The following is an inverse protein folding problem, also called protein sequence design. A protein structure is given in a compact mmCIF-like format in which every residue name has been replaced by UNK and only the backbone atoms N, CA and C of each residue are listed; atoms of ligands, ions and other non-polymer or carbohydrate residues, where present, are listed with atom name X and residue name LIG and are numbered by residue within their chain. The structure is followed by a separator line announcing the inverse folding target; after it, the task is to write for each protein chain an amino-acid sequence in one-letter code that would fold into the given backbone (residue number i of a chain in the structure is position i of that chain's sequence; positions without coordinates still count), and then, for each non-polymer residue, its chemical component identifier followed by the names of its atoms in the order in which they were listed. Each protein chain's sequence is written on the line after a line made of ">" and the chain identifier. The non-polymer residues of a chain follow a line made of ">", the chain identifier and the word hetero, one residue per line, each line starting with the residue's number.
data_IF_960259976653
#
_entry.id   IF_960259976653
#
_cell.length_a   1.000
_cell.length_b   1.000
_cell.length_c   1.000
_cell.angle_alpha   90.00
_cell.angle_beta   90.00
_cell.angle_gamma   90.00
#
_symmetry.space_group_name_H-M   'P 1'
#
loop_
_entity.id
_entity.type
_entity.pdbx_description
1 polymer ?
#
# COMPACT_ATOMS: atom_id res chain seq x y z
N UNK A 1 -7.22 1.84 -15.44
CA UNK A 1 -5.72 1.90 -14.95
C UNK A 1 -5.02 0.73 -15.87
N UNK A 2 -4.16 1.44 -16.81
CA UNK A 2 -3.12 0.81 -17.54
C UNK A 2 -1.76 0.33 -16.93
N UNK A 3 -1.02 -0.67 -17.04
CA UNK A 3 0.31 -1.30 -16.65
C UNK A 3 1.06 -0.22 -15.89
N UNK A 4 1.35 0.66 -17.20
CA UNK A 4 2.10 1.63 -17.14
C UNK A 4 2.47 2.96 -16.25
N UNK A 5 0.82 3.11 -15.54
CA UNK A 5 0.16 3.91 -14.56
C UNK A 5 0.31 2.88 -13.44
N UNK A 6 0.38 1.95 -13.04
CA UNK A 6 0.40 0.95 -11.96
C UNK A 6 1.87 0.99 -11.83
N UNK A 7 2.71 0.48 -12.54
CA UNK A 7 4.42 0.96 -12.71
C UNK A 7 4.62 2.24 -11.42
N UNK A 8 4.75 3.19 -11.99
CA UNK A 8 4.59 4.31 -11.98
C UNK A 8 4.23 4.75 -10.37
N UNK A 9 2.94 4.23 -10.43
CA UNK A 9 2.50 4.31 -9.07
C UNK A 9 3.29 3.83 -7.78
N UNK A 10 4.25 2.39 -8.66
CA UNK A 10 4.90 1.97 -7.32
C UNK A 10 6.47 2.30 -7.42
N UNK A 11 6.30 2.91 -8.43
CA UNK A 11 8.01 3.46 -8.09
C UNK A 11 7.46 4.94 -7.83
N UNK A 12 6.76 5.57 -7.38
CA UNK A 12 6.52 6.89 -6.89
C UNK A 12 6.79 6.44 -5.17
N UNK A 13 5.90 5.26 -4.55
CA UNK A 13 6.29 4.44 -3.20
C UNK A 13 7.24 4.37 -3.10
N UNK A 14 7.86 3.21 -3.82
CA UNK A 14 9.17 2.57 -4.13
C UNK A 14 10.18 4.26 -3.31
N UNK A 15 10.19 5.71 -4.14
CA UNK A 15 10.58 6.68 -4.14
C UNK A 15 10.59 7.63 -2.62
N UNK A 16 8.94 7.26 -2.39
CA UNK A 16 8.41 7.49 -0.84
C UNK A 16 9.61 6.58 0.46
N UNK A 17 9.34 5.54 0.15
CA UNK A 17 10.10 4.51 1.09
C UNK A 17 11.12 4.50 1.19
N UNK A 18 11.96 5.20 0.80
CA UNK A 18 13.77 5.70 0.56
C UNK A 18 13.91 6.68 1.06
N UNK A 19 12.81 8.16 1.16
CA UNK A 19 13.01 9.17 2.08
C UNK A 19 11.69 9.45 2.67
N UNK A 20 11.15 8.67 3.45
CA UNK A 20 9.82 8.97 3.82
C UNK A 20 9.76 10.38 4.92
N UNK A 21 11.09 10.92 5.22
CA UNK A 21 10.70 12.50 6.33
C UNK A 21 10.90 13.50 4.81
N UNK A 22 11.09 13.63 3.75
CA UNK A 22 10.78 14.23 3.04
C UNK A 22 9.16 14.02 2.37
N UNK A 23 8.19 13.69 2.92
CA UNK A 23 7.27 13.46 2.32
C UNK A 23 6.61 13.40 3.45
N UNK A 24 6.06 12.99 4.46
CA UNK A 24 5.82 12.89 5.68
C UNK A 24 6.51 13.55 7.02
N UNK A 25 5.64 14.02 7.79
CA UNK A 25 6.17 14.12 8.98
C UNK A 25 6.21 12.73 10.17
N UNK A 26 6.85 12.84 10.86
CA UNK A 26 6.61 11.45 11.79
C UNK A 26 5.21 11.40 12.63
N UNK A 27 4.38 10.01 12.81
CA UNK A 27 3.00 9.61 13.35
C UNK A 27 2.33 9.89 11.55
N UNK A 28 2.49 10.50 10.84
CA UNK A 28 1.61 10.68 9.59
C UNK A 28 1.58 9.36 8.60
N UNK A 29 2.62 8.79 8.50
CA UNK A 29 2.29 7.50 7.41
C UNK A 29 0.96 7.39 7.19
N UNK A 30 -0.03 6.61 8.16
CA UNK A 30 -1.47 6.62 7.79
C UNK A 30 -2.29 7.65 7.37
N UNK A 31 -2.08 8.72 7.35
CA UNK A 31 -3.17 9.95 6.67
C UNK A 31 -2.17 10.42 5.46
N UNK A 32 -1.09 10.06 5.27
CA UNK A 32 -0.82 9.91 4.08
C UNK A 32 -1.13 8.48 2.77
N UNK A 33 -0.92 7.59 3.21
CA UNK A 33 -1.37 6.69 2.40
C UNK A 33 -2.69 5.88 2.82
N UNK A 34 -3.80 7.41 2.94
CA UNK A 34 -5.19 7.11 3.26
C UNK A 34 -5.57 8.60 2.41
N UNK A 35 -4.74 9.03 2.29
CA UNK A 35 -4.44 10.45 1.32
C UNK A 35 -4.28 9.88 0.10
N UNK A 36 -2.86 9.44 -0.14
CA UNK A 36 -2.13 8.62 -1.64
C UNK A 36 -3.95 7.79 -1.97
N UNK A 37 -4.40 6.63 -1.12
CA UNK A 37 -5.77 6.15 -1.76
C UNK A 37 -6.47 6.80 -2.10
N UNK A 38 -7.30 7.85 -1.57
CA UNK A 38 -8.55 8.34 -1.71
C UNK A 38 -7.59 9.60 -3.66
N UNK A 39 -7.04 10.01 -3.47
CA UNK A 39 -6.18 9.95 -4.32
C UNK A 39 -6.26 9.92 -5.29
N UNK A 40 -5.54 8.29 -5.49
CA UNK A 40 -5.69 7.42 -6.78
C UNK A 40 -7.18 7.27 -7.25
N UNK A 41 -8.06 6.50 -6.02
CA UNK A 41 -9.34 6.48 -5.91
C UNK A 41 -10.50 7.70 -7.12
N UNK A 42 -9.96 8.47 -6.58
CA UNK A 42 -10.80 9.96 -7.20
C UNK A 42 -9.79 10.11 -8.76
N UNK A 43 -8.48 10.00 -8.80
CA UNK A 43 -7.94 10.34 -10.38
C UNK A 43 -8.11 8.80 -11.21
N UNK A 44 -8.17 7.97 -10.49
CA UNK A 44 -8.12 7.04 -11.68
C UNK A 44 -9.23 6.20 -11.85
N UNK A 45 -10.49 6.53 -11.00
CA UNK A 45 -12.02 5.25 -10.74
C UNK A 45 -11.81 4.06 -10.21
N UNK A 46 -10.08 3.51 -9.73
CA UNK A 46 -9.75 2.32 -9.37
C UNK A 46 -8.69 2.49 -8.76
N UNK A 47 -9.27 2.26 -7.29
CA UNK A 47 -8.18 2.32 -5.85
C UNK A 47 -7.54 0.66 -6.14
N UNK A 48 -7.04 0.13 -5.42
CA UNK A 48 -6.09 -1.02 -4.67
C UNK A 48 -7.14 -2.14 -4.49
N UNK A 49 -7.36 -2.97 -5.17
CA UNK A 49 -9.12 -3.96 -4.85
C UNK A 49 -8.82 -4.50 -3.48
N UNK A 50 -9.47 -4.23 -2.54
CA UNK A 50 -9.46 -4.29 -1.55
C UNK A 50 -8.88 -5.55 -1.13
N UNK A 51 -9.34 -6.78 -1.61
CA UNK A 51 -8.75 -8.59 -1.82
C UNK A 51 -7.38 -8.35 -2.13
N UNK A 52 -6.57 -7.51 -2.77
CA UNK A 52 -5.16 -7.47 -3.05
C UNK A 52 -4.53 -7.13 -1.77
N UNK A 53 -5.20 -6.01 -1.10
CA UNK A 53 -4.40 -5.36 0.36
C UNK A 53 -4.78 -6.17 1.33
N UNK A 54 -5.81 -6.97 1.32
CA UNK A 54 -5.92 -8.13 2.65
C UNK A 54 -5.06 -9.02 2.08
N UNK A 55 -4.39 -9.85 1.32
CA UNK A 55 -3.82 -10.70 0.67
C UNK A 55 -2.34 -9.86 1.74
N UNK A 56 -1.95 -8.79 0.58
CA UNK A 56 -0.51 -8.08 1.27
C UNK A 56 -0.21 -8.12 2.71
N UNK A 57 -1.26 -7.54 3.46
CA UNK A 57 -1.50 -7.62 4.59
C UNK A 57 -1.51 -8.79 5.36
N UNK A 58 -2.10 -10.17 4.69
CA UNK A 58 -1.66 -11.44 5.25
C UNK A 58 -0.95 -12.56 5.10
N UNK A 59 -0.23 -11.73 4.26
CA UNK A 59 1.29 -12.57 3.93
C UNK A 59 2.45 -11.56 4.28
N UNK A 60 2.33 -11.10 4.94
CA UNK A 60 3.32 -10.15 6.44
C UNK A 60 2.59 -10.64 7.76
N UNK A 61 2.11 -10.74 7.95
CA UNK A 61 1.23 -11.29 9.35
C UNK A 61 0.62 -10.65 10.12
N UNK A 62 -0.05 -9.85 9.39
CA UNK A 62 -0.94 -8.71 9.94
C UNK A 62 -2.62 -9.26 9.72
N UNK A 63 -3.37 -9.33 10.69
CA UNK A 63 -4.83 -9.31 10.59
C UNK A 63 -5.73 -7.97 9.39
N UNK A 64 -6.46 -8.59 8.74
CA UNK A 64 -7.13 -7.33 8.12
C UNK A 64 -8.46 -6.71 9.53
N UNK A 65 -8.18 -5.96 9.66
CA UNK A 65 -9.18 -4.88 10.48
C UNK A 65 -8.78 -3.28 10.29
N UNK A 66 -10.28 -2.91 10.36
CA UNK A 66 -10.44 -1.40 10.15
C UNK A 66 -9.65 -0.63 11.31
N UNK A 67 -9.70 -0.94 11.91
CA UNK A 67 -8.15 -0.41 13.23
C UNK A 67 -7.25 -1.19 13.63
N UNK A 68 -7.02 -2.58 13.09
CA UNK A 68 -5.79 -3.18 13.49
C UNK A 68 -4.62 -3.28 12.68
N UNK A 69 -4.20 -2.72 11.80
CA UNK A 69 -2.83 -2.80 11.27
C UNK A 69 -1.89 -1.69 12.37
N UNK A 70 -2.08 -0.65 12.64
CA UNK A 70 -1.32 0.38 13.20
C UNK A 70 -1.65 -0.02 14.67
N UNK A 71 -2.67 -0.43 15.33
CA UNK A 71 -2.88 -1.01 16.74
C UNK A 71 -2.01 -1.91 17.15
N UNK A 72 -1.90 -3.15 15.95
CA UNK A 72 -1.49 -3.85 16.28
C UNK A 72 0.63 -3.77 16.11
N UNK A 73 0.81 -3.27 15.09
CA UNK A 73 1.64 -2.86 14.76
C UNK A 73 2.58 -1.78 16.23
N UNK A 74 1.94 -1.10 16.97
CA UNK A 74 2.09 -0.41 17.90
C UNK A 74 1.79 -1.27 19.21
N UNK A 75 0.86 -1.91 19.13
CA UNK A 75 1.32 -3.27 20.30
C UNK A 75 2.33 -4.39 20.43
N UNK A 76 2.54 -4.27 19.22
CA UNK A 76 4.20 -5.44 18.70
C UNK A 76 5.24 -4.70 19.07
N UNK A 77 5.30 -3.04 19.28
CA UNK A 77 6.46 -2.28 19.70
C UNK A 77 7.21 -1.72 18.43
N UNK A 78 6.68 -1.76 17.47
CA UNK A 78 7.63 -0.89 15.82
C UNK A 78 7.33 0.18 16.59
N UNK A 79 8.13 0.85 16.26
CA UNK A 79 8.94 2.04 16.09
C UNK A 79 8.33 3.13 14.93
N UNK A 80 8.24 3.99 14.72
CA UNK A 80 7.34 5.06 13.82
C UNK A 80 8.24 4.71 12.54
N UNK A 81 9.42 5.25 12.44
CA UNK A 81 10.25 4.70 11.46
C UNK A 81 10.08 3.42 10.58
N UNK A 82 9.85 1.95 11.71
CA UNK A 82 9.57 0.42 11.26
C UNK A 82 8.03 0.64 10.48
N UNK A 83 6.99 1.25 11.49
CA UNK A 83 5.54 1.15 11.26
C UNK A 83 5.10 2.07 9.58
N UNK A 84 6.24 3.36 9.55
CA UNK A 84 5.91 3.77 7.97
C UNK A 84 6.78 3.01 6.68
N UNK A 85 7.78 2.21 7.17
CA UNK A 85 8.44 1.29 6.38
C UNK A 85 7.60 0.03 5.76
N UNK A 86 7.18 -0.71 6.87
CA UNK A 86 5.96 -1.48 6.85
C UNK A 86 4.89 -1.46 6.37
N UNK A 87 3.99 -0.10 6.59
CA UNK A 87 2.48 0.33 5.58
C UNK A 87 3.19 0.65 4.19
N UNK A 88 4.34 1.59 3.59
CA UNK A 88 4.42 1.19 2.73
C UNK A 88 4.93 -0.07 1.69
N UNK A 89 5.24 -0.90 2.44
CA UNK A 89 5.44 -2.15 1.81
C UNK A 89 4.61 -2.63 1.22
N UNK A 90 3.63 -2.97 2.48
CA UNK A 90 1.95 -3.42 2.58
C UNK A 90 1.88 -2.93 1.08
N UNK A 91 1.66 -1.68 0.70
CA UNK A 91 0.99 -0.59 -0.15
C UNK A 91 1.53 -1.63 -1.63
N UNK A 92 3.16 -1.37 -1.52
CA UNK A 92 3.90 -1.62 -2.49
C UNK A 92 3.35 -2.93 -2.97
N UNK A 93 3.39 -3.81 -2.50
CA UNK A 93 2.86 -5.16 -2.90
C UNK A 93 1.37 -5.52 -2.95
N UNK A 94 0.46 -4.55 -2.81
CA UNK A 94 -0.83 -4.81 -3.26
C UNK A 94 -1.04 -4.13 -4.61
N UNK A 95 -0.18 -3.81 -4.78
CA UNK A 95 0.22 -2.54 -5.84
C UNK A 95 0.47 -3.47 -6.98
N UNK A 96 1.77 -4.69 -6.63
CA UNK A 96 2.73 -5.45 -7.53
C UNK A 96 1.26 -6.70 -7.96
N UNK A 97 0.48 -6.82 -7.01
CA UNK A 97 -0.64 -7.58 -6.98
C UNK A 97 -1.89 -7.31 -8.61
N UNK A 98 -1.81 -5.78 -8.10
CA UNK A 98 -2.47 -5.03 -9.39
C UNK A 98 -1.76 -5.74 -10.61
N UNK A 99 -0.30 -4.91 -10.46
CA UNK A 99 0.50 -5.15 -11.97
C UNK A 99 0.56 -6.43 -12.24
N UNK A 100 0.32 -7.84 -11.90
CA UNK A 100 0.54 -8.82 -11.62
C UNK A 100 -0.96 -9.49 -12.51
N UNK A 101 -1.97 -8.86 -12.24
CA UNK A 101 -3.53 -9.30 -12.75
C UNK A 101 -3.10 -8.62 -14.13
N UNK A 102 -2.86 -7.61 -13.77
CA UNK A 102 -2.96 -6.61 -15.54
C UNK A 102 -1.84 -7.38 -16.10
N UNK A 103 -0.99 -7.69 -16.22
CA UNK A 103 0.32 -8.83 -16.87
C UNK A 103 -0.55 -10.24 -17.30
N UNK A 104 -1.39 -10.58 -16.29
CA UNK A 104 -1.81 -11.91 -16.77
C UNK A 104 -3.87 -11.61 -16.98
N UNK A 105 -3.93 -11.43 -18.32
CA UNK A 105 -5.36 -11.11 -18.41
C UNK A 105 -6.10 -12.89 -18.81
N UNK A 106 -6.42 -13.38 -18.12
CA UNK A 106 -6.97 -14.62 -17.68
C UNK A 106 -6.74 -15.42 -19.41
N UNK A 107 -6.05 -16.46 -18.48
CA UNK A 107 -6.71 -17.91 -19.11
C UNK A 107 -8.00 -18.54 -18.86
N UNK A 108 -8.61 -18.15 -19.66
CA UNK A 108 -9.55 -19.02 -19.67
C UNK A 108 -11.06 -18.40 -19.46
N UNK A 109 -12.11 -17.60 -20.10
CA UNK A 109 -13.53 -18.06 -20.68
C UNK A 109 -14.07 -17.79 -22.11
#
# INVERSE_FOLDING_TARGET
>A
MNKEQVQQIINVLGGVRQRPGLYMRQNQASGFLDGFRLALEMLSAMGVPTSFYKEALAERGWEWSLAAPLAEMQQRGLTEEEKVEELLTIEIEAWKKVLAQIEQPENGQ
#
